data_IF_913308385601
#
_entry.id   IF_913308385601
#
_cell.length_a   1.000
_cell.length_b   1.000
_cell.length_c   1.000
_cell.angle_alpha   90.00
_cell.angle_beta   90.00
_cell.angle_gamma   90.00
#
_symmetry.space_group_name_H-M   'P 1'
#
loop_
_entity.id
_entity.type
_entity.pdbx_description
1 polymer ?
#
# COMPACT_ATOMS: atom_id res chain seq x y z
N UNK A 1 -28.70 -1.03 53.42
CA UNK A 1 -28.74 -1.77 52.87
C UNK A 1 -28.51 -1.84 51.37
N UNK A 2 -28.34 -3.10 51.26
CA UNK A 2 -27.89 -3.61 49.78
C UNK A 2 -29.23 -3.80 49.21
N UNK A 3 -29.34 -3.79 47.31
CA UNK A 3 -29.21 -5.18 47.15
C UNK A 3 -28.79 -4.63 45.32
N UNK A 4 -27.64 -5.32 44.93
CA UNK A 4 -27.43 -5.88 43.40
C UNK A 4 -28.32 -5.43 42.38
N UNK A 5 -27.44 -4.96 41.08
CA UNK A 5 -27.19 -5.79 39.81
C UNK A 5 -27.96 -5.34 39.03
N UNK A 6 -27.59 -4.87 37.63
CA UNK A 6 -27.18 -6.83 36.78
C UNK A 6 -26.32 -5.04 35.41
N UNK A 7 -25.12 -5.87 34.85
CA UNK A 7 -24.33 -5.22 34.31
C UNK A 7 -24.67 -5.01 32.71
N UNK A 8 -24.32 -4.30 31.61
CA UNK A 8 -23.94 -4.81 30.76
C UNK A 8 -22.31 -4.25 30.15
N UNK A 9 -21.17 -4.54 30.46
CA UNK A 9 -20.12 -4.13 29.50
C UNK A 9 -19.68 -3.72 28.02
N UNK A 10 -19.55 -2.68 28.12
CA UNK A 10 -19.03 -2.20 26.69
C UNK A 10 -17.54 -1.59 26.97
N UNK A 11 -16.61 -3.21 27.08
CA UNK A 11 -15.40 -2.77 27.18
C UNK A 11 -15.01 -1.74 25.94
N UNK A 12 -14.92 -0.19 26.78
CA UNK A 12 -13.70 0.63 26.07
C UNK A 12 -12.76 -0.39 26.46
N UNK A 13 -11.89 -0.60 25.80
CA UNK A 13 -10.41 -1.02 26.12
C UNK A 13 -9.15 0.88 25.47
N UNK A 14 -8.98 1.50 26.83
CA UNK A 14 -8.07 2.55 26.65
C UNK A 14 -6.86 1.56 26.56
N UNK A 15 -6.62 1.64 25.45
CA UNK A 15 -4.99 1.08 25.43
C UNK A 15 -4.04 2.60 25.34
N UNK A 16 -3.95 2.90 27.01
CA UNK A 16 -2.90 3.74 26.69
C UNK A 16 -1.29 3.56 25.80
N UNK A 17 -0.68 4.19 25.23
CA UNK A 17 0.14 4.47 24.21
C UNK A 17 1.05 5.48 25.46
N UNK A 18 1.92 4.48 26.29
CA UNK A 18 2.84 5.21 26.85
C UNK A 18 4.50 5.62 25.89
N UNK A 19 4.52 7.02 26.30
CA UNK A 19 5.91 7.29 25.23
C UNK A 19 7.12 6.81 25.70
N UNK A 20 7.81 5.61 25.33
CA UNK A 20 8.67 4.89 25.53
C UNK A 20 9.19 4.94 24.12
N UNK A 21 10.68 5.75 24.55
CA UNK A 21 11.97 5.51 24.37
C UNK A 21 12.19 4.93 22.66
N UNK A 22 12.58 4.88 21.65
CA UNK A 22 13.32 4.87 20.60
C UNK A 22 14.69 3.88 20.99
N UNK A 23 14.42 2.80 21.01
CA UNK A 23 15.44 2.04 21.04
C UNK A 23 15.28 1.09 20.12
N UNK A 24 16.04 1.09 19.15
CA UNK A 24 16.36 -0.01 17.82
C UNK A 24 16.43 -1.39 18.37
N UNK A 25 15.89 -2.00 18.60
CA UNK A 25 14.70 -3.55 18.45
C UNK A 25 14.97 -3.71 17.21
N UNK A 26 15.95 -4.61 16.53
CA UNK A 26 15.92 -5.20 14.99
C UNK A 26 14.43 -5.57 15.05
N UNK A 27 13.46 -4.55 14.03
CA UNK A 27 12.16 -5.37 13.48
C UNK A 27 11.84 -7.13 13.33
N UNK A 28 12.86 -7.73 13.37
CA UNK A 28 12.29 -8.90 13.46
C UNK A 28 11.75 -9.82 14.85
N UNK A 29 12.12 -8.93 15.90
CA UNK A 29 11.74 -9.76 16.85
C UNK A 29 10.36 -9.73 17.64
N UNK A 30 9.56 -8.69 16.60
CA UNK A 30 8.32 -8.53 16.69
C UNK A 30 7.12 -9.45 15.92
N UNK A 31 7.46 -10.12 15.44
CA UNK A 31 6.20 -10.82 14.47
C UNK A 31 6.10 -11.86 14.54
N UNK A 32 6.86 -12.33 15.63
CA UNK A 32 6.74 -13.99 15.65
C UNK A 32 5.21 -14.68 16.18
N UNK A 33 4.33 -13.60 16.87
CA UNK A 33 3.11 -13.90 17.08
C UNK A 33 1.82 -12.79 16.75
N UNK A 34 2.05 -12.45 15.60
CA UNK A 34 0.85 -11.61 15.00
C UNK A 34 0.60 -12.23 14.01
N UNK A 35 -0.82 -12.53 14.02
CA UNK A 35 -2.01 -12.99 13.27
C UNK A 35 -2.18 -11.90 11.98
N UNK A 36 -1.60 -12.10 10.70
CA UNK A 36 -1.82 -11.43 9.79
C UNK A 36 -3.17 -10.98 9.14
N UNK A 37 -3.28 -9.89 9.33
CA UNK A 37 -5.16 -9.63 8.57
C UNK A 37 -4.89 -8.78 7.29
N UNK A 38 -5.52 -9.08 6.26
CA UNK A 38 -6.07 -8.13 5.15
C UNK A 38 -6.81 -7.02 5.45
N UNK A 39 -7.47 -6.65 6.24
CA UNK A 39 -8.07 -5.58 6.95
C UNK A 39 -6.95 -4.36 8.03
N UNK A 40 -5.94 -4.93 7.99
CA UNK A 40 -4.85 -3.87 9.21
C UNK A 40 -4.14 -3.83 8.21
N UNK A 41 -3.32 -2.82 8.57
CA UNK A 41 -1.66 -2.41 8.75
C UNK A 41 -0.96 -3.33 7.06
N UNK A 42 -0.14 -2.94 6.42
CA UNK A 42 0.45 -4.18 5.20
C UNK A 42 1.62 -4.42 5.93
N UNK A 43 1.96 -5.06 6.58
CA UNK A 43 3.03 -5.35 7.32
C UNK A 43 3.82 -4.45 8.31
N UNK A 44 5.01 -4.06 7.95
CA UNK A 44 5.59 -3.00 8.76
C UNK A 44 5.04 -1.49 7.92
N UNK A 45 4.22 -1.44 6.84
CA UNK A 45 4.06 -0.37 5.92
C UNK A 45 3.91 0.99 6.43
N UNK A 46 3.02 0.92 8.12
CA UNK A 46 2.61 1.77 9.00
C UNK A 46 3.70 2.79 9.26
N UNK A 47 4.85 1.95 9.48
CA UNK A 47 6.06 2.95 9.88
C UNK A 47 7.04 4.13 8.63
N UNK A 48 6.50 3.42 7.02
CA UNK A 48 7.33 3.96 5.95
C UNK A 48 6.32 5.47 5.25
N UNK A 49 7.11 6.45 5.50
CA UNK A 49 6.74 7.51 5.05
C UNK A 49 7.05 7.21 3.17
N UNK A 50 6.18 7.32 2.27
CA UNK A 50 7.11 6.88 0.97
C UNK A 50 7.57 8.49 0.09
N UNK A 51 6.61 8.87 0.14
CA UNK A 51 6.74 10.58 -0.34
C UNK A 51 8.25 11.34 0.39
N UNK A 52 8.84 11.20 1.41
CA UNK A 52 10.10 11.57 1.77
C UNK A 52 10.95 10.69 1.41
N UNK A 53 11.04 9.70 0.36
CA UNK A 53 12.00 9.07 -0.39
C UNK A 53 12.35 9.79 -1.70
N UNK A 54 13.88 10.18 -2.00
CA UNK A 54 14.96 10.84 -2.54
C UNK A 54 14.61 10.26 -3.88
N UNK A 55 13.70 9.35 -4.16
CA UNK A 55 13.54 8.74 -5.76
C UNK A 55 12.02 9.29 -6.01
N UNK A 56 10.79 10.11 -5.00
CA UNK A 56 10.18 10.77 -5.41
C UNK A 56 9.99 11.90 -5.83
N UNK A 57 10.34 12.41 -7.16
CA UNK A 57 10.44 14.22 -7.39
C UNK A 57 9.01 14.82 -6.79
N UNK A 58 7.63 14.35 -7.36
CA UNK A 58 6.46 15.30 -6.41
C UNK A 58 5.39 14.27 -6.62
N UNK A 59 4.56 14.74 -5.79
CA UNK A 59 3.06 14.82 -5.95
C UNK A 59 2.42 14.96 -7.00
N UNK A 60 1.82 14.30 -8.47
CA UNK A 60 1.10 14.59 -9.27
C UNK A 60 -0.19 15.41 -8.60
N UNK A 61 -0.76 16.58 -9.15
CA UNK A 61 -1.82 17.70 -8.62
C UNK A 61 -3.48 17.11 -9.27
N UNK A 62 -2.81 16.40 -10.45
CA UNK A 62 -4.12 15.52 -11.11
C UNK A 62 -5.06 14.87 -10.10
N UNK A 63 -3.83 13.68 -10.22
CA UNK A 63 -4.01 12.35 -9.12
C UNK A 63 -3.66 12.37 -8.18
N UNK A 64 -3.08 13.36 -7.38
CA UNK A 64 -2.46 13.04 -5.89
C UNK A 64 -1.89 11.75 -5.68
N UNK A 65 -0.83 11.49 -6.34
CA UNK A 65 -0.26 10.21 -6.64
C UNK A 65 1.31 10.60 -6.37
N UNK A 66 2.73 9.92 -5.84
CA UNK A 66 3.76 9.83 -6.32
C UNK A 66 4.73 9.83 -7.63
N UNK A 67 4.93 10.72 -8.33
CA UNK A 67 5.66 10.81 -9.50
C UNK A 67 7.19 10.16 -8.97
N UNK A 68 7.52 9.04 -9.76
CA UNK A 68 9.36 8.57 -9.51
C UNK A 68 10.18 9.10 -10.32
N UNK A 69 11.31 9.35 -9.87
CA UNK A 69 12.66 9.40 -10.79
C UNK A 69 13.59 8.04 -11.05
N UNK A 70 12.58 6.87 -10.43
CA UNK A 70 13.61 5.35 -10.32
C UNK A 70 14.23 5.67 -11.98
N UNK A 71 15.34 5.12 -11.71
CA UNK A 71 16.11 4.95 -13.82
C UNK A 71 15.26 6.16 -14.39
N UNK A 72 14.53 6.91 -14.60
CA UNK A 72 13.87 7.80 -15.20
C UNK A 72 14.16 9.63 -14.83
N UNK A 73 15.22 10.31 -14.99
CA UNK A 73 14.95 11.52 -13.92
C UNK A 73 13.96 12.34 -14.07
N UNK A 74 13.55 12.06 -15.65
CA UNK A 74 12.30 12.97 -15.74
C UNK A 74 10.89 12.90 -15.32
N UNK A 75 10.86 11.80 -14.51
CA UNK A 75 9.95 11.08 -13.71
C UNK A 75 8.58 10.45 -14.32
N UNK A 76 8.29 9.04 -13.83
CA UNK A 76 7.09 8.61 -14.12
C UNK A 76 6.46 8.42 -13.47
N UNK A 77 4.81 7.72 -14.06
CA UNK A 77 4.03 7.01 -12.96
C UNK A 77 4.61 5.63 -12.73
N UNK A 78 4.75 5.05 -11.41
CA UNK A 78 5.26 4.02 -11.09
C UNK A 78 4.40 2.57 -10.18
N UNK A 79 3.80 1.96 -10.67
CA UNK A 79 2.97 1.10 -10.16
C UNK A 79 2.81 1.05 -8.65
N UNK A 80 4.28 0.06 -8.50
CA UNK A 80 4.59 0.02 -7.25
C UNK A 80 5.05 1.15 -6.41
N UNK A 81 5.60 2.06 -5.99
CA UNK A 81 5.37 3.20 -5.15
C UNK A 81 3.94 3.57 -5.82
N UNK A 82 3.22 3.89 -6.47
CA UNK A 82 1.73 3.95 -6.14
C UNK A 82 1.05 3.28 -4.95
N UNK A 83 1.40 2.33 -5.47
CA UNK A 83 0.55 0.84 -4.50
C UNK A 83 1.50 0.67 -3.00
N UNK A 84 2.69 1.58 -3.01
CA UNK A 84 3.14 1.33 -1.72
C UNK A 84 2.89 2.45 -0.71
N UNK A 85 2.67 3.27 -1.36
CA UNK A 85 1.21 4.66 -0.72
C UNK A 85 0.55 3.43 0.37
N UNK A 86 1.14 3.79 1.56
CA UNK A 86 0.24 2.74 3.01
C UNK A 86 -1.09 3.27 3.74
N UNK A 87 -2.12 2.64 3.61
CA UNK A 87 -2.93 2.19 4.06
C UNK A 87 -2.11 1.64 5.56
N UNK A 88 -2.45 2.74 6.24
CA UNK A 88 -3.50 2.78 7.63
C UNK A 88 -5.04 2.53 6.93
N UNK A 89 -5.49 1.55 7.05
CA UNK A 89 -7.15 1.54 7.27
C UNK A 89 -7.74 1.30 8.99
N UNK A 90 -6.47 0.79 9.62
CA UNK A 90 -6.96 0.67 11.17
C UNK A 90 -5.90 1.28 12.29
N UNK A 91 -6.35 2.58 12.44
CA UNK A 91 -5.28 3.55 13.53
C UNK A 91 -5.31 4.46 13.32
N UNK A 92 -4.55 5.46 14.50
CA UNK A 92 -4.17 7.15 14.28
C UNK A 92 -4.07 7.59 12.95
N UNK A 93 -4.97 7.41 12.22
CA UNK A 93 -5.25 7.99 10.93
C UNK A 93 -5.35 10.08 10.64
N UNK A 94 -4.34 10.50 9.46
CA UNK A 94 -4.65 11.90 9.34
C UNK A 94 -5.46 12.00 7.95
N UNK A 95 -6.50 13.08 7.52
CA UNK A 95 -7.07 12.90 6.58
C UNK A 95 -6.10 12.62 5.16
N UNK A 96 -4.96 13.03 5.09
CA UNK A 96 -4.14 13.01 4.19
C UNK A 96 -3.92 11.36 3.48
N UNK A 97 -4.02 10.33 4.81
CA UNK A 97 -3.40 8.94 4.38
C UNK A 97 -4.08 8.65 3.82
N UNK A 98 -5.96 8.89 4.04
CA UNK A 98 -7.36 8.26 3.58
C UNK A 98 -7.14 8.68 2.51
N UNK A 99 -6.46 9.66 2.02
CA UNK A 99 -6.78 10.67 0.36
C UNK A 99 -5.79 10.01 -0.30
N UNK A 100 -4.73 10.12 0.33
CA UNK A 100 -3.67 9.02 -0.88
C UNK A 100 -3.92 7.65 -1.03
N UNK A 101 -4.62 6.53 -0.36
CA UNK A 101 -5.13 5.42 -0.52
C UNK A 101 -6.18 5.28 -1.48
N UNK A 102 -7.26 6.54 -0.98
CA UNK A 102 -8.30 6.54 -2.33
C UNK A 102 -7.93 7.12 -3.95
N UNK A 103 -6.72 7.88 -3.60
CA UNK A 103 -6.00 8.34 -4.78
C UNK A 103 -5.23 6.78 -5.50
N UNK A 104 -4.58 6.56 -5.04
CA UNK A 104 -3.42 5.45 -5.49
C UNK A 104 -4.38 4.17 -5.90
N UNK A 105 -5.87 3.81 -5.48
CA UNK A 105 -6.44 2.83 -5.44
C UNK A 105 -7.18 3.37 -6.59
N UNK A 106 -7.83 4.61 -6.94
CA UNK A 106 -8.39 4.67 -8.28
C UNK A 106 -7.65 4.80 -9.30
N UNK A 107 -6.54 5.43 -8.97
CA UNK A 107 -5.15 5.55 -10.46
C UNK A 107 -4.98 4.12 -10.41
N UNK A 108 -5.20 2.88 -9.74
CA UNK A 108 -4.65 1.84 -9.96
C UNK A 108 -6.05 1.26 -10.80
N UNK A 109 -7.32 1.28 -10.57
CA UNK A 109 -8.24 0.51 -11.16
C UNK A 109 -8.70 1.06 -12.58
N UNK A 110 -7.85 2.78 -12.84
CA UNK A 110 -8.26 3.23 -14.07
C UNK A 110 -6.96 2.76 -14.63
N UNK A 111 -6.13 2.59 -14.45
CA UNK A 111 -4.94 2.28 -15.48
C UNK A 111 -4.06 0.78 -15.16
N UNK A 112 -5.04 -0.06 -15.35
CA UNK A 112 -5.05 -1.99 -15.29
C UNK A 112 -5.33 -2.04 -16.40
N UNK A 113 -4.71 -2.63 -17.53
CA UNK A 113 -4.70 -3.09 -18.61
C UNK A 113 -5.54 -4.29 -18.60
N UNK A 114 -6.56 -4.18 -19.97
CA UNK A 114 -7.80 -4.76 -20.21
C UNK A 114 -7.53 -6.24 -20.03
N UNK A 115 -6.27 -6.32 -21.20
CA UNK A 115 -6.40 -7.85 -21.75
C UNK A 115 -5.61 -8.76 -20.93
N UNK A 116 -4.47 -8.11 -20.42
CA UNK A 116 -3.26 -8.40 -19.20
C UNK A 116 -3.66 -9.44 -17.96
N UNK A 117 -4.43 -7.28 -17.51
CA UNK A 117 -4.37 -7.26 -16.16
C UNK A 117 -3.40 -6.57 -15.57
N UNK A 118 -2.21 -6.19 -16.30
CA UNK A 118 -0.85 -5.61 -15.92
C UNK A 118 -1.31 -4.52 -15.44
N UNK A 119 -0.26 -3.63 -14.95
CA UNK A 119 0.59 -2.10 -14.84
C UNK A 119 1.59 -2.38 -15.00
N UNK A 120 1.94 -1.78 -16.50
CA UNK A 120 2.77 -1.82 -17.23
C UNK A 120 3.85 -0.71 -16.18
N UNK A 121 4.89 -1.09 -16.86
CA UNK A 121 5.83 0.36 -16.23
C UNK A 121 7.03 0.42 -17.63
N UNK A 122 6.42 1.64 -17.70
CA UNK A 122 7.02 1.94 -19.27
C UNK A 122 8.07 2.86 -19.24
N UNK A 123 9.02 2.05 -18.91
CA UNK A 123 10.98 2.65 -18.39
C UNK A 123 11.54 1.44 -18.29
N UNK A 124 12.64 1.58 -19.40
CA UNK A 124 13.56 0.22 -19.19
C UNK A 124 14.55 0.33 -17.91
N UNK A 125 14.26 -1.12 -17.44
CA UNK A 125 15.53 -1.06 -16.48
C UNK A 125 16.46 -2.64 -16.90
N UNK A 126 17.64 -1.29 -16.80
CA UNK A 126 18.81 -2.57 -16.53
C UNK A 126 19.66 -3.03 -15.22
N UNK A 127 19.64 -4.27 -15.31
CA UNK A 127 20.13 -4.87 -14.22
C UNK A 127 21.47 -4.67 -14.38
N UNK A 128 22.34 -4.34 -13.14
CA UNK A 128 23.75 -4.01 -12.79
C UNK A 128 24.92 -3.98 -14.18
N UNK A 129 25.99 -3.61 -13.84
CA UNK A 129 26.89 -2.89 -15.04
C UNK A 129 27.47 -3.91 -15.44
N UNK A 130 27.13 -5.15 -15.54
CA UNK A 130 27.93 -6.57 -16.27
C UNK A 130 26.79 -7.46 -16.63
N UNK A 131 25.69 -7.29 -16.73
CA UNK A 131 24.25 -8.01 -17.49
C UNK A 131 24.01 -7.81 -18.59
N UNK A 132 23.99 -8.38 -19.61
CA UNK A 132 22.94 -7.97 -20.97
C UNK A 132 21.75 -7.85 -21.41
N UNK A 133 21.10 -8.54 -19.92
CA UNK A 133 20.00 -8.33 -19.97
C UNK A 133 19.17 -7.32 -19.01
N UNK A 134 18.48 -6.38 -19.98
CA UNK A 134 17.72 -5.31 -19.71
C UNK A 134 15.82 -6.13 -20.30
N UNK A 135 15.27 -5.10 -19.04
CA UNK A 135 13.65 -5.10 -19.46
C UNK A 135 13.63 -4.28 -20.47
N UNK A 136 13.13 -4.71 -21.31
CA UNK A 136 12.71 -3.67 -22.70
C UNK A 136 11.37 -3.04 -22.43
N UNK A 137 11.26 -1.45 -22.61
CA UNK A 137 9.99 -0.91 -22.61
C UNK A 137 8.80 -1.91 -23.42
N UNK A 138 7.87 -2.24 -22.56
CA UNK A 138 7.20 -2.01 -21.29
C UNK A 138 7.61 -3.54 -20.75
N UNK A 139 7.36 -3.29 -19.58
CA UNK A 139 6.96 -4.80 -18.76
C UNK A 139 5.94 -4.94 -17.58
N UNK A 140 6.12 -5.75 -17.34
CA UNK A 140 4.98 -6.14 -16.35
C UNK A 140 5.65 -6.71 -15.08
N UNK A 141 5.35 -5.88 -13.54
CA UNK A 141 5.94 -6.84 -12.80
C UNK A 141 4.68 -7.63 -11.86
N UNK A 142 5.53 -8.50 -10.77
CA UNK A 142 5.01 -9.29 -9.83
C UNK A 142 4.12 -8.45 -8.66
N UNK A 143 5.23 -7.69 -8.28
CA UNK A 143 4.96 -6.87 -7.35
C UNK A 143 3.78 -5.84 -7.70
N UNK A 144 4.29 -4.93 -9.44
CA UNK A 144 3.27 -4.14 -9.43
C UNK A 144 1.86 -4.36 -9.44
N UNK A 145 1.80 -5.97 -9.12
CA UNK A 145 0.06 -6.08 -9.30
C UNK A 145 -0.54 -5.55 -8.52
N UNK A 146 -0.51 -4.88 -7.15
CA UNK A 146 -0.63 -4.31 -6.24
C UNK A 146 -2.08 -5.02 -5.65
N UNK A 147 -1.93 -6.96 -5.68
CA UNK A 147 -3.65 -7.02 -5.69
C UNK A 147 -3.71 -6.51 -3.57
N UNK A 148 -3.07 -6.38 -3.00
CA UNK A 148 -2.92 -6.03 -1.53
C UNK A 148 -3.61 -5.20 -1.20
N UNK A 149 -3.27 -4.31 -1.85
CA UNK A 149 -3.97 -2.49 -1.60
C UNK A 149 -5.57 -2.97 -2.61
N UNK A 150 -5.87 -3.70 -3.34
CA UNK A 150 -7.14 -3.75 -3.95
C UNK A 150 -8.14 -4.34 -3.32
N UNK A 151 -7.64 -5.23 -2.79
CA UNK A 151 -8.08 -6.47 -2.02
C UNK A 151 -8.69 -5.80 -0.17
N UNK A 152 -7.93 -4.65 -0.26
CA UNK A 152 -8.21 -3.72 1.03
C UNK A 152 -9.68 -2.72 0.90
N UNK A 153 -9.23 -2.36 -0.57
CA UNK A 153 -10.21 -1.39 -0.93
C UNK A 153 -11.63 -2.09 -0.72
N UNK A 154 -11.67 -3.41 -1.88
CA UNK A 154 -13.07 -4.10 -1.27
C UNK A 154 -13.22 -4.45 0.21
N UNK A 155 -12.33 -4.84 1.14
CA UNK A 155 -13.08 -4.85 2.48
C UNK A 155 -13.75 -3.59 2.81
N UNK A 156 -13.36 -2.33 2.24
CA UNK A 156 -14.08 -1.27 2.72
C UNK A 156 -15.30 -0.90 2.26
N UNK A 157 -15.05 -1.06 0.98
CA UNK A 157 -16.46 -0.46 -0.17
C UNK A 157 -17.32 -1.25 -0.77
N UNK A 158 -17.11 -2.84 -0.41
CA UNK A 158 -17.99 -4.15 -0.41
C UNK A 158 -18.29 -3.95 -1.95
N UNK A 159 -17.41 -3.68 -3.06
CA UNK A 159 -17.99 -3.05 -4.48
C UNK A 159 -17.13 -4.44 -5.36
N UNK A 160 -18.00 -5.10 -6.20
CA UNK A 160 -17.48 -6.05 -6.75
C UNK A 160 -16.41 -5.56 -7.94
N UNK A 161 -16.84 -4.59 -8.75
CA UNK A 161 -15.47 -4.04 -9.93
C UNK A 161 -14.49 -4.16 -9.07
N UNK A 162 -13.94 -3.86 -8.06
CA UNK A 162 -12.65 -4.33 -7.47
C UNK A 162 -11.82 -6.01 -7.55
N UNK A 163 -13.70 -6.26 -7.13
CA UNK A 163 -13.14 -7.42 -7.19
C UNK A 163 -12.45 -8.21 -8.65
N UNK A 164 -13.24 -7.60 -9.63
CA UNK A 164 -12.85 -7.73 -10.90
C UNK A 164 -11.52 -7.55 -11.34
N UNK A 165 -10.61 -6.36 -11.16
CA UNK A 165 -9.76 -5.83 -11.19
C UNK A 165 -8.68 -7.06 -10.31
N UNK A 166 -8.66 -7.14 -9.54
CA UNK A 166 -7.94 -8.16 -8.45
C UNK A 166 -8.06 -9.32 -9.25
N UNK A 167 -9.04 -9.97 -9.72
CA UNK A 167 -8.97 -11.35 -10.80
C UNK A 167 -8.14 -11.41 -12.07
N UNK A 168 -7.83 -9.90 -12.43
CA UNK A 168 -7.46 -9.91 -13.38
C UNK A 168 -5.71 -9.58 -13.45
N UNK A 169 -5.47 -8.61 -12.16
CA UNK A 169 -3.95 -8.45 -11.21
C UNK A 169 -3.40 -9.74 -11.36
N UNK A 170 -4.16 -11.06 -11.19
CA UNK A 170 -3.88 -12.51 -10.49
C UNK A 170 -3.25 -13.46 -12.13
N UNK A 171 -3.89 -12.47 -13.24
CA UNK A 171 -3.74 -13.48 -14.30
C UNK A 171 -2.21 -13.78 -15.03
N UNK A 172 -1.61 -12.65 -14.80
CA UNK A 172 -0.24 -12.13 -15.76
C UNK A 172 0.77 -13.11 -14.42
N UNK A 173 0.19 -13.93 -13.24
CA UNK A 173 1.57 -14.29 -12.47
C UNK A 173 0.93 -16.36 -12.53
#
# INVERSE_FOLDING_TARGET
>A
MNISSTLSNLYFNEYYYESSTFSAYTTDQLYYNYQYNSRESYLNFAYFNVEQRNRVLYIDFLYDIPVSSQWRPHGHLYPIQIAHVDQLIIGNQTLYDQQAFYSATRWLLNNQDLQTGCWFIHVQRNYAHHTHYHLRNSWCSAMAQAASLLVRLYSLTNNKEHLLAIRRAIQPL
#
